data_IF_786623604593
#
_entry.id   IF_786623604593
#
_cell.length_a   1.000
_cell.length_b   1.000
_cell.length_c   1.000
_cell.angle_alpha   90.00
_cell.angle_beta   90.00
_cell.angle_gamma   90.00
#
_symmetry.space_group_name_H-M   'P 1'
#
loop_
_entity.id
_entity.type
_entity.pdbx_description
1 polymer ?
#
# COMPACT_ATOMS: atom_id res chain seq x y z
N UNK A 1 -7.90 1.65 27.23
CA UNK A 1 -8.49 1.79 26.86
C UNK A 1 -8.37 1.98 26.31
N UNK A 2 -7.77 1.97 26.43
CA UNK A 2 -8.53 2.54 25.88
C UNK A 2 -8.06 2.76 25.45
N UNK A 3 -7.73 2.30 25.65
CA UNK A 3 -8.55 2.69 25.29
C UNK A 3 -7.57 3.80 25.35
N UNK A 4 -8.28 3.73 24.98
CA UNK A 4 -8.79 3.42 24.84
C UNK A 4 -8.58 4.01 24.76
N UNK A 5 -8.42 3.97 25.19
CA UNK A 5 -9.06 4.29 24.98
C UNK A 5 -8.68 4.52 24.81
N UNK A 6 -9.01 4.34 24.39
CA UNK A 6 -9.61 4.58 24.77
C UNK A 6 -8.96 4.65 24.54
N UNK A 7 -9.12 5.39 24.60
CA UNK A 7 -9.87 5.44 24.29
C UNK A 7 -9.99 5.82 24.64
N UNK A 8 -9.87 5.74 24.56
CA UNK A 8 -10.75 5.84 24.42
C UNK A 8 -10.43 6.35 23.58
N UNK A 9 -10.49 6.39 23.60
CA UNK A 9 -10.61 6.27 23.39
C UNK A 9 -11.24 6.85 22.88
N UNK A 10 -10.50 7.21 23.25
CA UNK A 10 -11.44 7.13 22.63
C UNK A 10 -11.92 7.24 22.60
N UNK A 11 -11.34 7.89 22.75
CA UNK A 11 -12.13 7.50 22.41
C UNK A 11 -12.18 7.25 21.93
N UNK A 12 -12.22 7.59 21.84
CA UNK A 12 -12.32 6.53 21.89
C UNK A 12 -12.84 6.12 21.72
N UNK A 13 -12.33 6.26 21.37
CA UNK A 13 -12.46 5.58 21.38
C UNK A 13 -12.74 5.08 20.95
N UNK A 14 -12.44 5.32 21.27
CA UNK A 14 -13.10 4.59 20.99
C UNK A 14 -13.29 4.51 20.66
N UNK A 15 -13.54 4.44 20.67
CA UNK A 15 -13.99 3.61 20.35
C UNK A 15 -14.17 3.39 20.38
N UNK A 16 -14.29 3.23 20.27
CA UNK A 16 -14.52 2.53 20.07
C UNK A 16 -14.78 2.15 19.81
N UNK A 17 -14.49 2.12 19.75
CA UNK A 17 -14.73 1.56 19.22
C UNK A 17 -14.26 1.30 18.41
N UNK A 18 -14.43 0.64 18.18
CA UNK A 18 -14.87 0.42 17.72
C UNK A 18 -14.26 0.12 16.75
N UNK A 19 -14.27 -0.38 17.22
CA UNK A 19 -14.01 -0.95 16.53
C UNK A 19 -13.90 -0.31 15.48
N UNK A 20 -13.58 -0.42 15.28
CA UNK A 20 -13.17 -0.66 14.23
C UNK A 20 -12.20 -0.09 13.94
N UNK A 21 -12.38 -0.29 12.78
CA UNK A 21 -11.65 -0.46 11.82
C UNK A 21 -10.84 0.05 11.76
N UNK A 22 -9.69 -0.44 11.92
CA UNK A 22 -8.52 0.68 11.25
C UNK A 22 -8.64 0.69 9.79
N UNK A 23 -7.96 2.36 9.52
CA UNK A 23 -7.48 2.73 8.16
C UNK A 23 -5.98 1.44 8.40
N UNK A 24 -5.64 1.27 6.93
CA UNK A 24 -4.29 1.06 6.74
C UNK A 24 -3.42 2.62 6.93
N UNK A 25 -2.28 2.45 7.17
CA UNK A 25 -1.32 4.12 8.12
C UNK A 25 -0.14 3.78 6.90
N UNK A 26 0.53 4.28 6.24
CA UNK A 26 2.45 4.50 6.26
C UNK A 26 2.76 3.37 7.17
N UNK A 27 2.66 3.59 8.45
CA UNK A 27 3.72 3.03 9.40
C UNK A 27 4.05 1.27 8.97
N UNK A 28 2.32 0.87 8.85
CA UNK A 28 1.42 -0.23 9.08
C UNK A 28 2.45 -1.35 7.05
N UNK A 29 2.85 -0.08 5.89
CA UNK A 29 2.87 -0.90 5.16
C UNK A 29 4.32 -0.86 5.04
N UNK A 30 4.97 0.57 5.69
CA UNK A 30 6.80 0.66 6.07
C UNK A 30 6.95 -0.83 6.51
N UNK A 31 6.64 -1.38 7.49
CA UNK A 31 6.48 -2.59 8.33
C UNK A 31 7.15 -3.66 7.57
N UNK A 32 6.12 -3.86 6.62
CA UNK A 32 5.72 -5.21 5.65
C UNK A 32 7.05 -4.77 4.63
N UNK A 33 6.80 -3.48 4.12
CA UNK A 33 7.76 -3.48 2.66
C UNK A 33 9.12 -3.64 3.32
N UNK A 34 10.04 -3.39 4.70
CA UNK A 34 11.05 -3.13 4.86
C UNK A 34 11.62 -4.49 5.21
N UNK A 35 10.71 -5.98 5.61
CA UNK A 35 11.21 -6.78 5.25
C UNK A 35 11.40 -7.65 3.86
N UNK A 36 10.82 -6.72 2.75
CA UNK A 36 10.65 -7.58 1.69
C UNK A 36 12.39 -7.59 0.92
N UNK A 37 13.13 -8.90 0.59
CA UNK A 37 14.06 -8.93 0.04
C UNK A 37 14.50 -7.69 -1.05
N UNK A 38 15.49 -6.98 -0.84
CA UNK A 38 16.13 -6.13 -1.86
C UNK A 38 15.06 -4.56 -1.77
N UNK A 39 14.02 -4.41 -0.95
CA UNK A 39 13.03 -3.63 -0.57
C UNK A 39 14.12 -2.69 -0.35
N UNK A 40 13.72 -1.29 -0.05
CA UNK A 40 14.46 -0.17 0.20
C UNK A 40 13.87 1.11 0.54
N UNK A 41 13.41 1.77 1.44
CA UNK A 41 12.51 3.30 1.63
C UNK A 41 13.77 4.23 0.93
N UNK A 42 12.66 5.47 0.11
CA UNK A 42 13.73 6.13 -0.07
C UNK A 42 12.59 7.63 -0.15
N UNK A 43 13.07 9.18 0.63
CA UNK A 43 12.21 10.05 0.78
C UNK A 43 12.60 10.78 -1.01
N UNK A 44 11.43 10.71 -1.76
CA UNK A 44 12.01 11.68 -3.24
C UNK A 44 10.87 13.17 -2.98
N UNK A 45 11.73 14.33 -2.87
CA UNK A 45 10.80 15.08 -3.36
C UNK A 45 9.50 15.08 -2.01
N UNK A 46 9.62 14.88 -0.57
CA UNK A 46 8.87 14.64 0.60
C UNK A 46 7.83 13.30 0.15
N UNK A 47 8.05 12.79 -0.34
CA UNK A 47 7.01 11.33 -0.69
C UNK A 47 8.20 10.10 -0.80
N UNK A 48 7.21 9.54 0.22
CA UNK A 48 7.76 8.31 0.63
C UNK A 48 7.57 7.40 -0.65
N UNK A 49 8.54 6.71 -1.26
CA UNK A 49 8.70 5.57 -2.13
C UNK A 49 9.26 4.32 -1.44
N UNK A 50 9.45 3.20 -2.01
CA UNK A 50 9.71 2.30 -1.78
C UNK A 50 10.43 1.09 -3.20
N UNK A 51 11.42 0.99 -3.31
CA UNK A 51 12.23 0.48 -4.06
C UNK A 51 12.70 -0.76 -4.12
N UNK A 52 13.14 -1.52 -5.40
CA UNK A 52 14.26 -2.60 -5.29
C UNK A 52 14.95 -2.21 -6.96
N UNK A 53 15.99 -2.08 -6.10
CA UNK A 53 16.87 -1.09 -7.21
C UNK A 53 16.54 -0.04 -7.74
N UNK A 54 16.62 0.46 -9.20
CA UNK A 54 15.97 1.74 -9.72
C UNK A 54 14.57 1.97 -9.35
N UNK A 55 14.23 0.64 -9.64
CA UNK A 55 12.52 1.02 -9.77
C UNK A 55 11.43 0.78 -8.61
N UNK A 56 10.64 1.82 -8.54
CA UNK A 56 9.55 1.98 -7.46
C UNK A 56 8.55 1.32 -7.52
N UNK A 57 8.10 0.48 -6.41
CA UNK A 57 7.12 -0.27 -6.68
C UNK A 57 6.06 0.25 -5.62
N UNK A 58 6.28 1.37 -4.61
CA UNK A 58 5.22 1.74 -3.51
C UNK A 58 5.42 3.28 -4.08
N UNK A 59 4.35 4.06 -3.86
CA UNK A 59 4.90 5.31 -3.55
C UNK A 59 3.70 6.08 -2.61
N UNK A 60 3.52 7.55 -2.28
CA UNK A 60 3.39 7.46 -1.45
C UNK A 60 2.57 9.38 -1.27
N UNK A 61 1.71 9.29 -1.35
CA UNK A 61 0.85 11.08 -1.79
C UNK A 61 1.39 11.83 -0.52
N UNK A 62 1.70 13.07 -0.93
CA UNK A 62 2.50 13.80 0.73
C UNK A 62 1.40 13.66 1.41
N UNK A 63 0.60 13.89 1.70
CA UNK A 63 -0.50 13.60 2.66
C UNK A 63 -0.75 12.29 3.15
N UNK A 64 0.13 11.20 2.41
CA UNK A 64 0.14 9.85 2.70
C UNK A 64 -1.18 8.82 3.02
N UNK A 65 -2.27 9.78 2.14
CA UNK A 65 -3.59 8.97 1.98
C UNK A 65 -3.74 8.26 1.01
N UNK A 66 -2.88 8.42 -0.09
CA UNK A 66 -2.98 7.71 -1.44
C UNK A 66 -1.18 6.85 -1.58
N UNK A 67 -1.79 5.66 -1.91
CA UNK A 67 -0.48 4.90 -2.39
C UNK A 67 -0.75 4.00 -3.76
N UNK A 68 -0.01 4.66 -4.33
CA UNK A 68 0.39 4.09 -6.31
C UNK A 68 1.29 3.01 -5.74
N UNK A 69 1.08 1.91 -6.15
CA UNK A 69 1.77 0.56 -6.37
C UNK A 69 1.68 -0.45 -8.27
N UNK A 70 2.89 -1.05 -8.21
CA UNK A 70 2.88 -1.79 -9.54
C UNK A 70 1.95 -2.76 -9.46
N UNK A 71 1.33 -2.28 -10.71
CA UNK A 71 0.03 -3.37 -10.89
C UNK A 71 -0.19 -3.52 -12.41
N UNK A 72 -0.35 -4.78 -13.17
CA UNK A 72 -0.49 -4.54 -14.36
C UNK A 72 -1.15 -3.94 -15.18
N UNK A 73 -0.54 -2.72 -15.91
CA UNK A 73 -1.90 -2.12 -16.70
C UNK A 73 -3.04 -2.62 -17.49
N UNK A 74 -2.39 -3.58 -17.64
CA UNK A 74 -3.63 -4.42 -19.07
C UNK A 74 -4.78 -4.69 -18.24
N UNK A 75 -4.60 -4.72 -16.88
CA UNK A 75 -5.84 -5.54 -15.39
C UNK A 75 -6.63 -3.83 -14.94
N UNK A 76 -5.63 -2.63 -15.01
CA UNK A 76 -6.00 -1.89 -13.99
C UNK A 76 -7.51 -1.35 -14.03
N UNK A 77 -8.30 -1.41 -15.06
CA UNK A 77 -9.14 -0.50 -15.89
C UNK A 77 -10.28 -1.89 -15.14
N UNK A 78 -10.03 -2.57 -14.87
CA UNK A 78 -11.34 -3.84 -14.84
C UNK A 78 -10.67 -3.59 -12.73
N UNK A 79 -9.83 -3.08 -12.31
CA UNK A 79 -10.00 -3.30 -10.83
C UNK A 79 -10.78 -1.88 -10.75
N UNK A 80 -10.24 -0.69 -11.05
CA UNK A 80 -10.65 0.15 -10.94
C UNK A 80 -12.51 -0.05 -10.79
N UNK A 81 -12.83 -0.40 -12.11
CA UNK A 81 -14.50 -0.28 -11.97
C UNK A 81 -15.23 -1.48 -11.05
N UNK A 82 -14.30 -2.41 -10.64
CA UNK A 82 -14.94 -3.33 -9.65
C UNK A 82 -14.90 -2.48 -8.06
N UNK A 83 -14.05 -1.69 -7.70
CA UNK A 83 -14.17 -0.61 -6.58
C UNK A 83 -13.71 0.47 -6.77
N UNK A 84 -14.53 1.31 -7.36
CA UNK A 84 -14.34 2.43 -8.30
C UNK A 84 -13.93 3.53 -6.37
N UNK A 85 -14.32 3.27 -5.45
CA UNK A 85 -14.37 4.30 -4.69
C UNK A 85 -12.82 3.94 -3.36
N UNK A 86 -11.81 2.59 -4.01
CA UNK A 86 -10.82 2.60 -3.18
C UNK A 86 -9.86 2.54 -4.78
N UNK A 87 -10.15 2.40 -6.05
CA UNK A 87 -8.83 2.19 -6.56
C UNK A 87 -8.86 3.46 -7.33
N UNK A 88 -8.14 3.57 -7.89
CA UNK A 88 -7.87 5.30 -8.78
C UNK A 88 -6.79 5.03 -9.99
N UNK A 89 -7.47 5.68 -10.87
CA UNK A 89 -6.50 5.84 -12.13
C UNK A 89 -5.19 6.75 -11.65
N UNK A 90 -4.22 6.22 -12.26
CA UNK A 90 -3.06 7.16 -11.96
C UNK A 90 -2.82 8.69 -12.77
N UNK A 91 -2.19 9.85 -12.51
CA UNK A 91 -2.07 11.00 -12.92
C UNK A 91 -1.56 10.15 -14.45
N UNK A 92 -2.57 11.47 -15.49
CA UNK A 92 -1.98 11.08 -16.62
C UNK A 92 -0.36 10.51 -17.29
N UNK A 93 0.55 11.27 -16.60
CA UNK A 93 1.85 10.94 -16.91
C UNK A 93 2.36 9.72 -16.49
N UNK A 94 1.68 9.42 -15.68
CA UNK A 94 1.94 7.51 -15.08
C UNK A 94 1.26 6.67 -15.40
N UNK A 95 0.25 6.99 -16.67
CA UNK A 95 -0.79 5.52 -17.04
C UNK A 95 -0.01 4.94 -17.76
N UNK A 96 1.26 5.34 -18.13
CA UNK A 96 1.60 4.31 -19.69
C UNK A 96 2.66 3.31 -18.40
N UNK A 97 2.80 3.76 -17.04
CA UNK A 97 3.16 2.57 -16.40
C UNK A 97 2.74 1.56 -15.91
N UNK A 98 3.24 0.14 -15.39
CA UNK A 98 1.94 -0.80 -14.85
C UNK A 98 2.03 -0.20 -13.32
N UNK A 99 0.78 0.66 -12.83
CA UNK A 99 0.54 1.95 -12.04
C UNK A 99 -0.98 1.80 -11.87
N UNK A 100 -0.80 1.64 -10.32
CA UNK A 100 -2.51 2.37 -10.31
C UNK A 100 -2.47 2.50 -8.71
N UNK A 101 -3.30 3.58 -8.11
CA UNK A 101 -3.54 3.92 -6.72
C UNK A 101 -4.23 3.78 -6.12
N UNK A 102 -4.27 3.39 -4.95
CA UNK A 102 -5.46 2.89 -4.11
C UNK A 102 -5.52 4.07 -2.98
N UNK A 103 -6.98 4.40 -2.15
CA UNK A 103 -6.98 5.11 -0.71
C UNK A 103 -6.59 4.18 0.30
N UNK A 104 -5.70 4.43 1.05
CA UNK A 104 -5.00 3.97 2.01
C UNK A 104 -6.76 3.57 3.63
N UNK A 105 -7.32 4.49 3.30
CA UNK A 105 -8.18 4.15 4.24
C UNK A 105 -9.26 3.27 4.05
N UNK A 106 -9.13 2.76 2.74
CA UNK A 106 -10.26 2.07 2.19
C UNK A 106 -9.73 0.09 2.73
N UNK A 107 -8.41 0.36 2.80
CA UNK A 107 -7.79 -0.83 2.85
C UNK A 107 -7.92 -1.97 4.30
N UNK A 108 -8.03 -3.09 4.22
CA UNK A 108 -7.62 -3.67 5.79
C UNK A 108 -5.94 -3.80 5.76
N UNK A 109 -5.98 -4.61 6.68
CA UNK A 109 -4.43 -4.88 7.14
C UNK A 109 -4.09 -6.49 5.71
N UNK A 110 -5.14 -7.26 5.93
CA UNK A 110 -4.99 -8.40 4.62
C UNK A 110 -4.73 -8.02 3.34
N UNK A 111 -5.53 -7.17 3.04
CA UNK A 111 -5.61 -6.73 1.63
C UNK A 111 -4.39 -6.19 1.28
N UNK A 112 -3.85 -4.83 2.02
CA UNK A 112 -2.45 -4.06 2.45
C UNK A 112 -1.59 -4.83 1.89
N UNK A 113 -1.76 -6.04 2.42
CA UNK A 113 -0.27 -7.03 2.33
C UNK A 113 -0.41 -8.04 1.13
N UNK A 114 -1.74 -8.04 0.80
CA UNK A 114 -1.55 -9.04 -0.62
C UNK A 114 -1.10 -7.54 -1.79
N UNK A 115 -1.81 -6.57 -1.68
CA UNK A 115 -1.14 -5.86 -2.95
C UNK A 115 0.40 -5.61 -2.48
N UNK A 116 0.98 -5.27 -1.59
CA UNK A 116 2.31 -5.08 -1.60
C UNK A 116 2.87 -6.20 -1.64
N UNK A 117 2.57 -7.21 -1.67
CA UNK A 117 3.38 -8.79 -1.79
C UNK A 117 3.23 -9.04 -3.46
N UNK A 118 2.07 -8.41 -3.84
CA UNK A 118 1.91 -8.61 -5.60
C UNK A 118 2.67 -7.14 -6.18
N UNK A 119 2.79 -6.26 -5.82
CA UNK A 119 3.72 -5.52 -6.23
C UNK A 119 5.00 -5.62 -6.41
N UNK A 120 5.70 -5.98 -5.01
CA UNK A 120 6.99 -6.79 -5.21
C UNK A 120 7.49 -7.47 -6.08
N UNK A 121 6.55 -8.60 -5.89
CA UNK A 121 6.98 -9.25 -7.23
C UNK A 121 6.75 -9.38 -8.00
N UNK A 122 6.14 -8.11 -8.68
CA UNK A 122 6.70 -7.52 -10.15
C UNK A 122 7.78 -6.50 -10.50
N UNK A 123 8.62 -6.76 -9.63
CA UNK A 123 9.79 -5.93 -9.49
C UNK A 123 11.36 -6.52 -8.84
N UNK A 124 10.92 -8.11 -8.46
CA UNK A 124 12.00 -8.92 -8.67
C UNK A 124 12.12 -10.15 -9.09
N UNK A 125 13.56 -10.43 -9.20
CA UNK A 125 13.24 -11.56 -10.17
C UNK A 125 13.05 -12.36 -9.63
N UNK A 126 12.08 -13.35 -10.09
CA UNK A 126 11.00 -14.83 -9.94
C UNK A 126 11.96 -15.92 -8.47
N UNK A 127 13.08 -16.53 -8.87
CA UNK A 127 13.86 -16.64 -7.74
C UNK A 127 13.54 -16.40 -6.19
N UNK A 128 13.81 -14.61 -6.20
CA UNK A 128 13.91 -14.03 -5.31
C UNK A 128 12.13 -14.36 -4.43
N UNK A 129 11.33 -14.41 -5.20
CA UNK A 129 10.30 -14.01 -4.72
C UNK A 129 9.95 -15.60 -4.44
N UNK A 130 10.51 -16.80 -5.34
CA UNK A 130 9.74 -18.08 -5.16
C UNK A 130 10.53 -18.29 -3.30
N UNK A 131 12.30 -17.89 -3.38
CA UNK A 131 12.71 -18.06 -2.01
C UNK A 131 12.06 -17.59 -1.25
N UNK A 132 11.61 -16.17 -0.62
CA UNK A 132 11.00 -15.74 0.21
C UNK A 132 9.28 -16.20 0.58
N UNK A 133 8.71 -15.90 -0.75
CA UNK A 133 7.56 -16.98 -0.23
C UNK A 133 7.04 -18.09 -0.42
N UNK A 134 7.53 -18.71 -1.11
CA UNK A 134 7.42 -20.19 -0.81
C UNK A 134 6.84 -20.84 -2.47
N UNK A 135 6.44 -19.92 -2.94
CA UNK A 135 6.00 -20.46 -4.05
C UNK A 135 6.66 -21.35 -5.43
#
# INVERSE_FOLDING_TARGET
MSIAGPVHLDGRERAEAVGTDPMVTIEQVRDLASTLPRSYEALVRDRVKFRVGQIVYLAFSRDETLMGFAFPKEERQALIDSEPDKFLMPERSDQRYNWVVVRLEALDEAEMSEIVLDAWRMVVPKRVAVEHLGD
#
